data_IF_715200311337
#
_entry.id   IF_715200311337
#
_cell.length_a   1.000
_cell.length_b   1.000
_cell.length_c   1.000
_cell.angle_alpha   90.00
_cell.angle_beta   90.00
_cell.angle_gamma   90.00
#
_symmetry.space_group_name_H-M   'P 1'
#
loop_
_entity.id
_entity.type
_entity.pdbx_description
1 polymer ?
#
# COMPACT_ATOMS: atom_id res chain seq x y z
N UNK A 1 -10.38 -7.29 -7.28
CA UNK A 1 -9.12 -6.94 -7.90
C UNK A 1 -9.54 -5.29 -8.88
N UNK A 2 -9.62 -4.35 -8.09
CA UNK A 2 -10.24 -3.24 -9.29
C UNK A 2 -9.09 -2.71 -10.24
N UNK A 3 -8.65 -3.53 -10.93
CA UNK A 3 -7.47 -3.54 -12.19
C UNK A 3 -7.27 -2.41 -12.61
N UNK A 4 -8.52 -1.66 -12.63
CA UNK A 4 -8.48 -0.04 -13.31
C UNK A 4 -8.20 1.32 -12.00
N UNK A 5 -8.18 0.83 -10.54
CA UNK A 5 -7.65 1.41 -9.80
C UNK A 5 -5.73 1.08 -9.75
N UNK A 6 -5.72 0.00 -9.95
CA UNK A 6 -4.08 -0.31 -10.43
C UNK A 6 -3.27 0.39 -10.82
N UNK A 7 -3.96 0.23 -12.66
CA UNK A 7 -3.43 0.60 -13.54
C UNK A 7 -3.73 2.16 -13.86
N UNK A 8 -4.43 3.13 -13.59
CA UNK A 8 -4.53 4.42 -13.10
C UNK A 8 -3.08 4.64 -11.95
N UNK A 9 -3.27 3.64 -10.82
CA UNK A 9 -1.79 4.77 -9.73
C UNK A 9 -0.96 4.35 -10.64
N UNK A 10 -0.39 3.08 -11.08
CA UNK A 10 0.66 3.29 -12.44
C UNK A 10 0.63 4.68 -13.11
N UNK A 11 -0.15 4.63 -14.24
CA UNK A 11 -0.01 5.88 -14.83
C UNK A 11 0.35 6.78 -13.81
N UNK A 12 -0.14 7.08 -12.99
CA UNK A 12 0.34 8.41 -12.51
C UNK A 12 1.42 8.31 -11.44
N UNK A 13 2.12 7.27 -11.43
CA UNK A 13 3.45 7.07 -10.62
C UNK A 13 4.28 7.57 -12.30
N UNK A 14 4.27 6.34 -13.59
CA UNK A 14 4.70 7.12 -14.66
C UNK A 14 4.88 8.09 -14.64
N UNK A 15 3.87 8.97 -14.56
CA UNK A 15 3.85 10.78 -14.59
C UNK A 15 4.85 11.44 -13.86
N UNK A 16 4.83 11.06 -12.36
CA UNK A 16 5.50 11.52 -11.60
C UNK A 16 7.30 11.64 -11.94
N UNK A 17 7.72 9.93 -12.23
CA UNK A 17 8.49 9.45 -12.59
C UNK A 17 9.46 10.71 -13.69
N UNK A 18 7.91 10.65 -14.87
CA UNK A 18 8.52 11.30 -16.00
C UNK A 18 8.82 12.75 -15.45
N UNK A 19 8.06 13.50 -14.53
CA UNK A 19 8.32 14.79 -14.79
C UNK A 19 9.61 15.04 -13.67
N UNK A 20 9.61 14.22 -12.33
CA UNK A 20 10.95 14.49 -11.86
C UNK A 20 11.86 13.86 -12.03
N UNK A 21 12.33 13.24 -13.09
CA UNK A 21 13.35 12.52 -13.79
C UNK A 21 14.39 13.69 -14.05
N UNK A 22 14.26 14.64 -14.83
CA UNK A 22 14.69 15.97 -15.61
C UNK A 22 15.21 16.75 -14.11
N UNK A 23 14.40 16.73 -12.97
CA UNK A 23 14.58 17.84 -11.96
C UNK A 23 15.61 16.86 -10.62
N UNK A 24 15.81 15.31 -10.86
CA UNK A 24 16.95 14.56 -10.28
C UNK A 24 17.93 14.43 -10.60
N UNK A 25 18.25 14.83 -12.09
CA UNK A 25 19.49 14.86 -12.23
C UNK A 25 20.35 15.89 -11.59
N UNK A 26 20.21 16.79 -11.04
CA UNK A 26 21.00 18.12 -10.30
C UNK A 26 20.81 17.41 -8.91
N UNK A 27 20.31 16.12 -8.30
CA UNK A 27 19.86 15.92 -6.92
C UNK A 27 20.44 14.74 -6.03
N UNK A 28 21.25 14.71 -5.31
CA UNK A 28 21.85 13.56 -4.77
C UNK A 28 21.16 11.97 -4.87
N UNK A 29 22.03 10.82 -5.15
CA UNK A 29 21.46 9.44 -5.13
C UNK A 29 20.07 8.81 -3.84
N UNK A 30 20.74 9.71 -3.19
CA UNK A 30 20.12 9.40 -1.69
C UNK A 30 18.33 9.93 -1.74
N UNK A 31 18.27 10.87 -2.47
CA UNK A 31 16.91 11.60 -2.32
C UNK A 31 16.35 10.63 -3.55
N UNK A 32 16.80 10.35 -4.98
CA UNK A 32 16.33 9.40 -6.36
C UNK A 32 15.70 8.05 -5.28
N UNK A 33 16.50 7.54 -4.56
CA UNK A 33 15.82 6.53 -3.82
C UNK A 33 15.02 6.66 -3.40
N UNK A 34 14.67 7.99 -2.28
CA UNK A 34 13.81 7.82 -1.44
C UNK A 34 12.36 7.94 -1.86
N UNK A 35 12.56 8.92 -3.17
CA UNK A 35 11.40 8.64 -3.54
C UNK A 35 10.80 7.19 -4.73
N UNK A 36 11.63 6.60 -5.27
CA UNK A 36 11.99 5.35 -5.92
C UNK A 36 11.02 4.55 -4.68
N UNK A 37 11.81 4.59 -3.86
CA UNK A 37 10.90 3.63 -2.30
C UNK A 37 9.53 4.02 -2.03
N UNK A 38 8.69 5.80 -1.93
CA UNK A 38 7.82 6.10 -1.69
C UNK A 38 6.55 5.79 -2.73
N UNK A 39 7.39 5.63 -4.29
CA UNK A 39 6.03 5.23 -5.09
C UNK A 39 6.09 3.56 -5.22
N UNK A 40 6.90 2.68 -4.87
CA UNK A 40 7.14 1.15 -5.01
C UNK A 40 6.15 1.06 -3.80
N UNK A 41 6.09 1.40 -2.49
CA UNK A 41 5.47 1.52 -1.05
C UNK A 41 3.97 1.63 -1.51
N UNK A 42 3.72 2.56 -2.17
CA UNK A 42 2.10 3.22 -2.96
C UNK A 42 1.82 2.51 -3.97
N UNK A 43 2.49 1.93 -4.71
CA UNK A 43 1.97 1.20 -5.86
C UNK A 43 1.57 -0.10 -5.10
N UNK A 44 2.55 -1.11 -4.18
CA UNK A 44 2.08 -1.81 -3.73
C UNK A 44 0.95 -1.78 -2.34
N UNK A 45 0.75 -0.50 -1.57
CA UNK A 45 -0.61 -0.60 -1.21
C UNK A 45 -1.62 -0.02 -1.94
N UNK A 46 -1.67 0.44 -3.17
CA UNK A 46 -2.71 0.39 -4.44
C UNK A 46 -3.15 -0.96 -5.13
N UNK A 47 -2.50 -2.22 -4.38
CA UNK A 47 -3.33 -3.76 -4.56
C UNK A 47 -3.72 -4.06 -3.49
N UNK A 48 -3.49 -3.30 -1.99
CA UNK A 48 -4.77 -3.66 -0.93
C UNK A 48 -5.50 -2.95 -0.86
N UNK A 49 -6.68 -3.41 -0.87
CA UNK A 49 -8.13 -2.90 -0.65
C UNK A 49 -8.13 -2.71 1.10
N UNK A 50 -7.39 -1.15 1.30
CA UNK A 50 -7.37 -1.03 2.82
C UNK A 50 -8.72 -0.80 3.44
N UNK A 51 -9.79 -0.50 2.35
CA UNK A 51 -11.25 -0.37 3.12
C UNK A 51 -11.57 -1.87 3.75
N UNK A 52 -11.53 -3.10 2.73
CA UNK A 52 -11.69 -4.24 3.31
C UNK A 52 -10.47 -4.80 4.16
N UNK A 53 -9.61 -4.22 4.53
CA UNK A 53 -8.84 -5.27 5.23
C UNK A 53 -9.46 -5.29 6.85
N UNK A 54 -9.58 -6.36 7.72
CA UNK A 54 -10.20 -6.85 8.91
C UNK A 54 -9.21 -5.72 9.78
N UNK A 55 -10.00 -4.85 9.94
CA UNK A 55 -9.54 -3.99 10.89
C UNK A 55 -9.03 -4.44 12.53
N UNK A 56 -8.08 -4.42 13.35
CA UNK A 56 -7.50 -4.57 14.84
C UNK A 56 -8.89 -5.51 15.13
N UNK A 57 -9.87 -4.81 15.26
CA UNK A 57 -11.28 -5.62 15.77
C UNK A 57 -11.16 -6.89 15.74
N UNK A 58 -11.66 -7.09 14.25
CA UNK A 58 -11.57 -8.55 14.00
C UNK A 58 -10.63 -9.48 13.97
N UNK A 59 -9.55 -8.97 14.14
CA UNK A 59 -8.19 -9.86 14.93
C UNK A 59 -8.45 -10.68 16.27
N UNK A 60 -8.82 -9.37 16.79
CA UNK A 60 -8.99 -9.90 18.78
C UNK A 60 -10.34 -11.00 18.12
N UNK A 61 -11.51 -10.35 17.25
CA UNK A 61 -12.83 -11.42 17.69
C UNK A 61 -12.28 -12.84 17.16
N UNK A 62 -11.18 -12.78 15.95
CA UNK A 62 -10.69 -14.17 15.70
C UNK A 62 -10.44 -14.92 16.78
N UNK A 63 -9.03 -14.08 17.32
CA UNK A 63 -8.27 -14.79 18.51
C UNK A 63 -8.84 -15.12 20.03
N UNK A 64 -10.64 -14.56 19.73
CA UNK A 64 -11.07 -14.87 21.39
C UNK A 64 -12.11 -15.66 21.08
N UNK A 65 -13.38 -15.36 19.90
CA UNK A 65 -13.98 -16.76 19.13
C UNK A 65 -13.96 -18.02 19.51
N UNK A 66 -12.67 -18.55 19.73
CA UNK A 66 -12.58 -19.71 19.85
C UNK A 66 -12.76 -20.44 21.62
N UNK A 67 -12.11 -18.93 22.68
CA UNK A 67 -12.24 -19.35 23.35
C UNK A 67 -13.40 -18.54 24.18
N UNK A 68 -14.40 -18.22 23.34
CA UNK A 68 -15.67 -18.36 24.03
C UNK A 68 -16.93 -19.53 23.63
N UNK A 69 -16.65 -20.19 22.19
CA UNK A 69 -17.42 -21.33 22.08
C UNK A 69 -16.70 -21.82 23.30
N UNK A 70 -15.76 -22.40 23.79
CA UNK A 70 -14.83 -23.12 24.67
C UNK A 70 -15.93 -22.95 26.12
N UNK A 71 -16.11 -22.07 26.43
CA UNK A 71 -16.84 -21.20 27.93
C UNK A 71 -18.40 -21.52 27.55
N UNK A 72 -18.43 -21.30 26.88
CA UNK A 72 -20.35 -21.88 26.76
C UNK A 72 -20.89 -23.07 26.21
N UNK A 73 -19.83 -24.25 26.22
CA UNK A 73 -19.78 -25.39 26.69
C UNK A 73 -19.31 -25.85 28.55
#
# INVERSE_FOLDING_TARGET
MKWAAFLSTAFIIILIILYEWPRMKQKPVKEKLALISLLLIGLLLSMFNLQEMAGPTSWIEALFRPLGEFMER
#
